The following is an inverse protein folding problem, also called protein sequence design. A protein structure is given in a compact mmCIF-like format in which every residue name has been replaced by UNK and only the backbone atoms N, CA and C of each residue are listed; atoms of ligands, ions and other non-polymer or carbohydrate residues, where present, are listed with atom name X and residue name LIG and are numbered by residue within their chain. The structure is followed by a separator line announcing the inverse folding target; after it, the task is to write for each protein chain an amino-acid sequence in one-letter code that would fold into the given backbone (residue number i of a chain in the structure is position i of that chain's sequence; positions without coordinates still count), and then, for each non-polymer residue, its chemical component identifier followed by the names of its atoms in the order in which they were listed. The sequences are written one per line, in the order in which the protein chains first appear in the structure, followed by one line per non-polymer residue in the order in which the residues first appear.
data_IF_958733863141
#
_entry.id   IF_958733863141
#
_cell.length_a   1.000
_cell.length_b   1.000
_cell.length_c   1.000
_cell.angle_alpha   90.00
_cell.angle_beta   90.00
_cell.angle_gamma   90.00
#
_symmetry.space_group_name_H-M   'P 1'
#
loop_
_entity.id
_entity.type
_entity.pdbx_description
1 polymer ?
#
# COMPACT_ATOMS: atom_id res chain seq x y z
N UNK A 1 -1.16 -9.75 9.32
CA UNK A 1 -1.23 -10.06 7.93
C UNK A 1 -2.28 -10.45 7.51
N UNK A 2 -2.27 -11.87 8.03
CA UNK A 2 -3.07 -12.86 7.97
C UNK A 2 -4.68 -12.44 7.62
N UNK A 3 -5.36 -11.83 8.63
CA UNK A 3 -6.58 -11.46 8.14
C UNK A 3 -6.75 -10.37 7.01
N UNK A 4 -5.69 -9.57 6.55
CA UNK A 4 -6.00 -8.74 5.08
C UNK A 4 -6.29 -9.57 4.43
N UNK A 5 -5.50 -10.50 4.07
CA UNK A 5 -5.50 -11.80 2.91
C UNK A 5 -7.05 -12.74 3.20
N UNK A 6 -6.98 -12.23 4.12
CA UNK A 6 -8.52 -13.66 4.53
C UNK A 6 -9.42 -13.07 4.48
N UNK A 7 -10.09 -11.39 4.78
CA UNK A 7 -10.91 -10.82 4.29
C UNK A 7 -11.00 -10.59 2.62
N UNK A 8 -9.87 -10.14 2.50
CA UNK A 8 -10.10 -9.65 0.50
C UNK A 8 -10.44 -11.19 -0.08
N UNK A 9 -9.66 -12.37 0.14
CA UNK A 9 -10.03 -13.64 -0.35
C UNK A 9 -11.54 -13.96 -0.19
N UNK A 10 -12.36 -14.43 1.15
CA UNK A 10 -13.44 -14.10 1.37
C UNK A 10 -14.60 -13.51 0.11
N UNK A 11 -14.46 -11.99 0.86
CA UNK A 11 -15.58 -11.02 0.50
C UNK A 11 -14.83 -10.09 -0.57
N UNK A 12 -13.75 -9.73 -1.38
CA UNK A 12 -13.11 -8.97 -2.80
C UNK A 12 -13.42 -7.56 -1.72
N UNK A 13 -12.90 -6.95 -2.85
CA UNK A 13 -13.02 -5.61 -2.49
C UNK A 13 -11.43 -4.92 -1.98
N UNK A 14 -11.74 -3.82 -1.36
CA UNK A 14 -10.13 -2.95 -1.71
C UNK A 14 -9.67 -3.07 0.08
N UNK A 15 -8.45 -3.57 0.84
CA UNK A 15 -7.94 -3.40 1.61
C UNK A 15 -7.26 -2.05 1.71
N UNK A 16 -7.11 -1.67 2.91
CA UNK A 16 -6.03 -0.63 3.03
C UNK A 16 -5.78 -0.71 4.60
N UNK A 17 -3.90 0.21 4.61
CA UNK A 17 -3.56 0.18 5.79
C UNK A 17 -4.09 1.35 6.54
N UNK A 18 -4.31 1.59 8.05
CA UNK A 18 -5.01 2.56 8.69
C UNK A 18 -4.23 3.53 8.85
N UNK A 19 -2.97 3.79 7.96
CA UNK A 19 -2.20 4.81 8.04
C UNK A 19 -2.00 5.49 6.55
N UNK A 20 -3.01 5.56 5.31
CA UNK A 20 -3.50 5.74 4.53
C UNK A 20 -4.73 6.63 4.44
N UNK A 21 -4.56 8.09 3.96
CA UNK A 21 -5.71 8.84 3.26
C UNK A 21 -5.17 8.70 2.13
N UNK A 22 -6.64 8.40 1.52
CA UNK A 22 -7.48 8.60 0.19
C UNK A 22 -7.47 9.57 -0.35
N UNK A 23 -6.49 10.28 -1.85
CA UNK A 23 -6.36 11.47 -2.40
C UNK A 23 -7.50 11.69 -3.44
N UNK A 24 -7.37 10.66 -4.55
CA UNK A 24 -8.35 10.38 -5.55
C UNK A 24 -8.66 9.03 -5.63
N UNK A 25 -9.71 9.06 -6.36
CA UNK A 25 -10.90 7.64 -6.36
C UNK A 25 -9.99 6.53 -6.98
N UNK A 26 -9.85 5.19 -6.10
CA UNK A 26 -8.97 3.61 -6.27
C UNK A 26 -10.26 3.14 -7.30
N UNK A 27 -9.45 2.47 -8.36
CA UNK A 27 -9.77 1.91 -9.44
C UNK A 27 -10.64 0.79 -8.75
N UNK A 28 -11.70 -0.03 -9.10
CA UNK A 28 -12.61 -0.75 -8.76
C UNK A 28 -12.79 -2.16 -9.72
N UNK A 29 -12.04 -1.85 -11.54
CA UNK A 29 -12.87 -2.32 -12.50
C UNK A 29 -11.64 -3.78 -12.70
N UNK A 30 -10.69 -3.64 -11.75
CA UNK A 30 -9.60 -4.57 -11.85
C UNK A 30 -9.26 -5.16 -10.79
N UNK A 31 -8.39 -6.18 -10.75
CA UNK A 31 -7.29 -6.77 -9.75
C UNK A 31 -6.41 -5.84 -9.41
N UNK A 32 -5.75 -5.50 -8.37
CA UNK A 32 -4.45 -5.04 -7.99
C UNK A 32 -3.73 -4.76 -7.06
N UNK A 33 -2.44 -4.62 -7.08
CA UNK A 33 -1.87 -3.92 -5.66
C UNK A 33 -0.33 -3.54 -5.90
N UNK A 34 0.06 -2.67 -5.20
CA UNK A 34 1.23 -1.58 -5.24
C UNK A 34 2.75 -1.93 -5.61
N UNK A 35 3.28 -1.49 -6.31
CA UNK A 35 4.62 -2.01 -5.86
C UNK A 35 5.31 -0.66 -5.23
N UNK A 36 6.18 -1.12 -3.92
CA UNK A 36 6.68 -0.07 -2.85
C UNK A 36 7.92 0.22 -3.61
N UNK A 37 8.85 -0.83 -3.92
CA UNK A 37 10.13 -0.77 -4.77
C UNK A 37 9.99 -1.54 -6.01
N UNK A 38 10.42 -0.88 -7.22
CA UNK A 38 10.91 -0.76 -8.33
C UNK A 38 12.46 -1.79 -8.83
N UNK A 39 13.23 -1.62 -7.37
CA UNK A 39 14.69 -2.09 -7.80
C UNK A 39 14.62 -3.59 -7.26
N UNK A 40 14.12 -3.72 -6.25
CA UNK A 40 13.91 -5.15 -5.30
C UNK A 40 12.97 -5.78 -6.05
N UNK A 41 11.73 -5.71 -6.84
CA UNK A 41 10.75 -5.80 -7.10
C UNK A 41 9.63 -6.03 -5.67
N UNK A 42 9.67 -5.22 -5.04
CA UNK A 42 8.82 -5.47 -4.07
C UNK A 42 7.50 -5.14 -3.64
N UNK A 43 6.28 -6.00 -3.78
CA UNK A 43 4.59 -5.84 -3.98
C UNK A 43 4.57 -5.41 -2.40
N UNK A 44 3.93 -4.53 -2.33
CA UNK A 44 3.55 -4.30 -0.86
C UNK A 44 2.03 -4.78 -0.25
N UNK A 45 1.63 -4.80 0.90
CA UNK A 45 -0.05 -5.51 0.80
C UNK A 45 -0.36 -4.08 2.42
N UNK A 46 -0.07 -3.49 1.92
CA UNK A 46 -0.74 -1.99 2.59
C UNK A 46 -1.86 -1.93 2.01
N UNK A 47 -1.85 -2.01 0.39
CA UNK A 47 -3.11 -1.47 -0.43
C UNK A 47 -3.22 -2.65 -1.30
N UNK A 48 -4.82 -3.31 -1.43
CA UNK A 48 -4.64 -4.74 -2.09
C UNK A 48 -6.42 -4.40 -2.76
N UNK A 49 -6.54 -4.63 -3.75
CA UNK A 49 -7.99 -4.83 -4.26
C UNK A 49 -8.06 -5.93 -5.15
N UNK A 50 -8.66 -6.88 -4.85
CA UNK A 50 -9.17 -7.86 -5.51
C UNK A 50 -10.59 -8.82 -5.72
N UNK A 51 -11.00 -9.59 -6.78
CA UNK A 51 -11.90 -9.99 -6.55
C UNK A 51 -12.40 -11.15 -5.14
N UNK A 52 -13.42 -11.59 -4.58
CA UNK A 52 -13.16 -12.71 -4.17
C UNK A 52 -12.74 -13.97 -4.11
N UNK A 53 -12.13 -15.09 -3.74
CA UNK A 53 -11.81 -15.96 -4.25
C UNK A 53 -10.44 -15.76 -5.23
N UNK A 54 -9.85 -14.86 -5.23
CA UNK A 54 -8.68 -14.70 -6.64
C UNK A 54 -7.87 -15.56 -6.45
N UNK A 55 -6.88 -16.94 -7.12
CA UNK A 55 -5.96 -17.66 -6.99
C UNK A 55 -4.52 -16.95 -6.34
N UNK A 56 -4.42 -15.82 -6.48
CA UNK A 56 -3.14 -14.99 -5.49
C UNK A 56 -3.75 -14.94 -4.53
N UNK A 57 -4.35 -14.54 -3.95
CA UNK A 57 -4.95 -15.01 -2.37
C UNK A 57 -4.87 -16.15 -1.87
N UNK A 58 -5.39 -17.03 -2.64
CA UNK A 58 -5.67 -18.59 -1.97
C UNK A 58 -4.10 -18.39 -1.98
N UNK A 59 -2.98 -18.85 -2.75
CA UNK A 59 -1.93 -19.22 -2.69
C UNK A 59 -1.18 -18.62 -1.35
N UNK A 60 -1.42 -17.30 -1.24
CA UNK A 60 -1.29 -16.26 -0.02
C UNK A 60 -1.63 -17.16 1.45
N UNK A 61 -2.75 -17.33 1.60
CA UNK A 61 -3.48 -17.43 2.98
C UNK A 61 -3.01 -19.12 3.15
N UNK A 62 -2.71 -20.12 1.96
CA UNK A 62 -1.70 -21.20 1.83
C UNK A 62 -0.52 -21.55 2.29
N UNK A 63 0.22 -20.68 1.69
CA UNK A 63 2.09 -20.33 1.94
C UNK A 63 2.16 -19.89 3.49
N UNK A 64 1.39 -18.78 3.88
CA UNK A 64 1.46 -18.22 5.35
C UNK A 64 0.86 -19.49 6.44
N UNK A 65 -0.09 -20.08 6.41
CA UNK A 65 -0.27 -21.59 6.62
C UNK A 65 0.63 -22.44 7.18
N UNK A 66 1.37 -22.65 6.44
CA UNK A 66 2.21 -23.62 6.31
C UNK A 66 3.61 -22.61 6.88
N UNK A 67 4.34 -21.69 6.37
CA UNK A 67 5.64 -20.90 6.62
C UNK A 67 5.25 -19.59 7.59
N UNK A 68 4.24 -19.70 8.24
CA UNK A 68 3.93 -18.52 9.34
C UNK A 68 5.52 -18.23 9.91
N UNK A 69 6.07 -17.38 10.26
CA UNK A 69 6.85 -16.58 10.89
C UNK A 69 7.23 -15.32 11.99
N UNK A 70 6.73 -15.55 12.96
CA UNK A 70 6.61 -13.64 13.94
C UNK A 70 7.47 -13.25 13.92
N UNK A 71 8.49 -13.77 13.51
CA UNK A 71 10.01 -13.29 14.19
C UNK A 71 10.15 -12.17 13.57
N UNK A 72 10.03 -12.20 12.00
CA UNK A 72 10.39 -11.54 10.34
C UNK A 72 9.20 -10.25 10.14
N UNK A 73 9.81 -9.37 10.18
CA UNK A 73 8.13 -8.45 10.10
C UNK A 73 7.91 -8.48 8.90
N UNK A 74 8.54 -8.47 7.07
CA UNK A 74 8.25 -8.54 6.11
C UNK A 74 7.65 -10.13 5.08
N UNK A 75 8.23 -11.12 6.46
CA UNK A 75 7.71 -12.14 6.21
C UNK A 75 6.69 -13.04 6.00
N UNK A 76 5.28 -12.24 6.34
CA UNK A 76 4.22 -12.84 6.32
C UNK A 76 3.15 -11.75 5.74
N UNK A 77 4.06 -10.46 5.02
CA UNK A 77 3.29 -9.66 4.64
C UNK A 77 3.53 -9.41 3.01
N UNK A 78 4.56 -8.48 2.78
CA UNK A 78 5.07 -7.99 1.35
C UNK A 78 5.80 -9.18 0.42
N UNK A 79 6.57 -10.16 1.51
CA UNK A 79 7.31 -11.02 0.89
C UNK A 79 6.48 -12.29 -0.52
N UNK A 80 4.88 -12.53 0.98
CA UNK A 80 4.21 -13.60 0.55
C UNK A 80 3.41 -13.17 -0.64
N UNK A 81 3.03 -11.90 -0.56
CA UNK A 81 2.76 -10.97 -2.02
C UNK A 81 3.29 -11.04 -2.84
N UNK A 82 4.57 -10.70 -2.96
CA UNK A 82 5.81 -11.04 -3.98
C UNK A 82 5.96 -12.25 -4.65
N UNK A 83 6.42 -13.00 -3.53
CA UNK A 83 6.75 -14.59 -3.57
C UNK A 83 5.98 -14.98 -4.41
N UNK A 84 4.42 -15.07 -4.41
CA UNK A 84 2.98 -15.63 -4.63
C UNK A 84 3.02 -15.80 -6.04
N UNK A 85 2.76 -14.22 -6.24
CA UNK A 85 2.98 -13.47 -7.51
C UNK A 85 3.89 -13.75 -8.70
N UNK A 86 5.08 -13.47 -8.20
CA UNK A 86 6.15 -14.21 -9.20
C UNK A 86 6.14 -15.68 -9.19
N UNK A 87 5.87 -16.27 -8.49
CA UNK A 87 5.11 -18.22 -8.83
C UNK A 87 3.93 -18.25 -9.48
N UNK A 88 3.29 -17.74 -9.35
CA UNK A 88 1.79 -17.30 -10.09
C UNK A 88 2.03 -16.87 -11.62
N UNK A 89 2.37 -15.86 -11.81
CA UNK A 89 2.99 -14.99 -13.04
C UNK A 89 4.31 -15.52 -14.09
N UNK A 90 5.22 -16.45 -13.19
CA UNK A 90 6.16 -16.81 -13.91
C UNK A 90 7.20 -15.88 -14.16
N UNK A 91 7.37 -14.52 -13.50
CA UNK A 91 7.68 -13.10 -13.91
C UNK A 91 7.87 -12.45 -12.78
N UNK A 92 9.08 -11.41 -12.71
CA UNK A 92 9.96 -10.81 -11.57
C UNK A 92 10.08 -9.22 -11.88
N UNK A 93 9.28 -8.81 -13.16
CA UNK A 93 8.81 -7.19 -13.07
C UNK A 93 7.50 -7.07 -13.66
N UNK A 94 7.29 -5.47 -12.66
CA UNK A 94 6.26 -4.91 -13.01
C UNK A 94 5.08 -5.14 -14.71
N UNK A 95 7.27 -4.53 -15.36
CA UNK A 95 6.38 -4.51 -16.95
C UNK A 95 6.17 -6.23 -17.69
N UNK A 96 6.86 -7.13 -16.64
CA UNK A 96 6.59 -8.35 -17.22
C UNK A 96 5.02 -8.89 -17.35
N UNK A 97 4.80 -8.55 -15.98
CA UNK A 97 3.20 -9.36 -15.16
C UNK A 97 2.13 -8.95 -15.81
N UNK A 98 2.34 -7.18 -15.85
CA UNK A 98 1.07 -6.21 -16.66
C UNK A 98 1.14 -6.73 -18.26
N UNK A 99 1.87 -6.50 -19.00
CA UNK A 99 1.68 -6.71 -20.57
C UNK A 99 1.46 -8.22 -20.81
N UNK A 100 1.09 -9.38 -19.59
CA UNK A 100 1.34 -10.33 -20.21
C UNK A 100 -0.20 -10.25 -19.28
N UNK A 101 -1.21 -9.68 -18.67
CA UNK A 101 -2.21 -9.18 -18.35
C UNK A 101 -2.54 -10.98 -17.52
N UNK A 102 -1.38 -11.01 -16.72
CA UNK A 102 -0.94 -12.49 -15.60
C UNK A 102 -2.20 -12.16 -14.99
N UNK A 103 -3.45 -13.25 -15.24
CA UNK A 103 -4.48 -13.59 -14.11
C UNK A 103 -4.95 -12.35 -13.53
N UNK A 104 -5.69 -11.25 -14.46
CA UNK A 104 -5.93 -10.14 -14.75
C UNK A 104 -5.80 -9.27 -13.70
N UNK A 105 -4.58 -9.01 -12.89
CA UNK A 105 -4.01 -8.43 -11.97
C UNK A 105 -3.48 -6.80 -12.74
N UNK A 106 -3.52 -5.98 -12.15
CA UNK A 106 -2.85 -5.16 -12.81
C UNK A 106 -1.45 -4.32 -11.63
N UNK A 107 -0.25 -4.62 -11.41
CA UNK A 107 0.64 -3.94 -10.65
C UNK A 107 0.23 -2.28 -11.07
N UNK A 108 0.17 -1.39 -9.80
CA UNK A 108 0.41 0.23 -10.09
C UNK A 108 2.20 0.08 -9.22
N UNK A 109 2.60 1.58 -9.92
CA UNK A 109 3.75 2.11 -9.48
C UNK A 109 3.90 2.64 -8.08
N UNK A 110 5.07 2.65 -7.57
CA UNK A 110 5.39 3.29 -6.33
C UNK A 110 4.59 4.91 -6.33
N UNK A 111 5.24 5.61 -7.70
CA UNK A 111 4.32 7.23 -7.41
C UNK A 111 3.01 6.70 -7.91
N UNK A 112 1.94 6.08 -7.80
CA UNK A 112 0.86 5.50 -7.46
C UNK A 112 0.10 5.44 -6.48
N UNK A 113 1.16 5.12 -5.41
CA UNK A 113 0.73 4.58 -4.00
C UNK A 113 2.01 4.82 -2.96
N UNK A 114 2.92 4.87 -3.45
CA UNK A 114 4.09 4.79 -2.18
C UNK A 114 4.98 6.26 -2.91
N UNK A 115 4.41 7.15 -3.16
CA UNK A 115 5.64 8.47 -3.87
C UNK A 115 6.59 9.21 -2.98
N UNK A 116 5.94 9.22 -1.04
CA UNK A 116 6.92 9.38 -0.77
C UNK A 116 7.10 7.93 0.19
N UNK A 117 8.54 7.38 -0.26
CA UNK A 117 8.59 5.91 0.05
C UNK A 117 9.55 6.24 1.81
N UNK A 118 9.29 4.74 2.35
CA UNK A 118 9.23 4.98 4.06
C UNK A 118 10.70 5.34 4.46
N UNK A 119 11.31 5.43 3.56
CA UNK A 119 13.02 6.09 4.23
C UNK A 119 12.63 7.77 4.40
N UNK A 120 12.16 8.14 3.24
CA UNK A 120 11.41 9.76 3.32
C UNK A 120 9.91 10.07 4.10
N UNK A 121 9.59 9.38 5.24
CA UNK A 121 8.15 9.42 6.15
C UNK A 121 8.22 10.44 6.60
N UNK A 122 9.44 11.22 7.15
CA UNK A 122 9.81 12.23 7.88
C UNK A 122 9.15 13.92 7.38
N UNK A 123 9.07 13.62 5.65
CA UNK A 123 8.58 14.17 4.86
C UNK A 123 7.18 14.97 5.24
N UNK A 124 6.34 13.52 5.62
CA UNK A 124 5.14 13.90 6.43
C UNK A 124 4.76 14.85 7.15
N UNK A 125 5.97 15.10 8.05
CA UNK A 125 6.00 15.84 9.85
C UNK A 125 6.81 17.21 9.68
N UNK A 126 7.54 17.78 8.24
CA UNK A 126 8.46 18.73 8.26
C UNK A 126 7.30 20.09 7.55
N UNK A 127 7.58 20.61 8.44
CA UNK A 127 7.03 22.50 7.98
C UNK A 127 7.57 22.75 6.57
N UNK A 128 8.79 22.31 6.64
CA UNK A 128 9.24 23.03 5.49
C UNK A 128 9.52 22.33 4.00
N UNK A 129 9.24 20.96 4.48
CA UNK A 129 8.68 19.82 3.12
C UNK A 129 7.46 19.74 2.06
N UNK A 130 6.41 20.62 2.62
CA UNK A 130 5.06 21.12 2.18
C UNK A 130 5.18 21.18 0.59
N UNK A 131 5.67 21.93 -0.12
CA UNK A 131 5.80 22.04 -1.25
C UNK A 131 6.34 20.89 -2.00
N UNK A 132 7.44 19.91 -1.82
CA UNK A 132 7.94 18.71 -1.77
C UNK A 132 7.03 17.43 -1.91
N UNK A 133 6.24 17.42 -0.87
CA UNK A 133 5.19 16.71 -0.66
C UNK A 133 4.22 16.79 -1.81
N UNK A 134 3.35 18.14 -1.63
CA UNK A 134 2.36 18.49 -2.94
C UNK A 134 2.87 18.07 -4.04
N UNK A 135 3.87 18.21 -4.08
CA UNK A 135 4.29 18.05 -5.86
C UNK A 135 4.68 16.67 -6.06
N UNK A 136 5.01 15.29 -4.93
CA UNK A 136 5.24 14.17 -4.95
C UNK A 136 3.78 13.92 -4.88
N UNK A 137 3.19 13.97 -4.46
CA UNK A 137 1.53 13.23 -4.25
C UNK A 137 0.60 13.98 -5.26
N UNK A 138 0.75 14.83 -6.00
CA UNK A 138 0.12 15.23 -7.28
C UNK A 138 -0.51 14.25 -8.03
N UNK A 139 0.29 13.08 -8.84
CA UNK A 139 -0.26 11.97 -8.90
C UNK A 139 -0.47 10.72 -8.87
N UNK A 140 -0.46 11.06 -6.73
CA UNK A 140 -0.59 9.45 -6.12
C UNK A 140 -2.14 9.71 -5.84
N UNK A 141 -2.56 7.82 -5.50
CA UNK A 141 -4.01 7.98 -5.66
C UNK A 141 -4.03 8.02 -3.84
N UNK A 142 -2.86 7.43 -3.48
CA UNK A 142 -3.14 7.61 -1.51
C UNK A 142 -1.57 8.72 -1.18
N UNK A 143 -1.81 9.22 -0.09
CA UNK A 143 -0.82 9.23 0.98
C UNK A 143 -0.80 8.32 1.65
N UNK A 144 0.27 7.34 2.04
CA UNK A 144 0.87 6.40 2.67
C UNK A 144 1.53 6.92 4.22
N UNK A 145 1.72 7.05 5.01
CA UNK A 145 2.27 7.92 6.56
C UNK A 145 3.27 7.69 6.99
N UNK A 146 3.11 6.09 6.80
CA UNK A 146 3.94 4.94 7.23
C UNK A 146 3.87 5.44 8.80
N UNK A 147 2.61 4.95 9.65
CA UNK A 147 2.48 4.80 10.91
C UNK A 147 3.09 4.15 12.10
N UNK A 148 3.99 3.14 11.90
CA UNK A 148 4.82 2.66 12.19
C UNK A 148 5.94 3.55 12.76
N UNK A 149 6.41 4.07 11.54
CA UNK A 149 7.61 4.70 11.89
C UNK A 149 7.13 6.60 12.45
N UNK A 150 6.23 6.65 12.20
CA UNK A 150 5.41 8.15 12.75
C UNK A 150 4.73 7.92 13.82
N UNK A 151 4.66 7.13 14.29
CA UNK A 151 3.73 6.73 15.97
C UNK A 151 4.15 7.72 16.86
N UNK A 152 5.43 8.00 16.95
CA UNK A 152 5.78 9.19 18.16
C UNK A 152 5.80 10.51 17.54
N UNK A 153 5.51 10.77 16.14
CA UNK A 153 5.09 12.25 15.63
C UNK A 153 4.12 12.89 16.00
N UNK A 154 4.20 13.81 16.73
CA UNK A 154 3.09 15.05 16.72
C UNK A 154 2.64 15.57 15.46
N UNK A 155 1.85 15.65 14.85
CA UNK A 155 0.86 17.11 14.28
C UNK A 155 0.98 17.88 14.56
N UNK A 156 1.29 19.35 13.70
CA UNK A 156 1.43 20.29 13.88
C UNK A 156 0.58 20.72 12.94
N UNK A 157 0.06 22.03 13.23
CA UNK A 157 -0.52 23.09 12.33
C UNK A 157 0.67 23.22 11.11
N UNK A 158 0.76 23.20 10.06
CA UNK A 158 1.41 23.36 8.79
C UNK A 158 2.13 22.49 8.26
N UNK A 159 2.33 21.06 8.86
CA UNK A 159 2.91 20.14 8.46
C UNK A 159 1.70 19.69 7.04
N UNK A 160 2.48 19.10 6.10
CA UNK A 160 1.75 17.98 5.40
C UNK A 160 1.05 17.33 5.43
N UNK A 161 1.15 16.41 7.00
CA UNK A 161 0.21 15.64 7.00
C UNK A 161 -0.69 16.27 7.92
N UNK A 162 -0.91 17.33 8.52
CA UNK A 162 -2.13 18.50 9.09
C UNK A 162 -2.81 19.05 8.05
N UNK A 163 -2.16 19.26 6.81
CA UNK A 163 -2.81 19.61 5.66
C UNK A 163 -3.58 18.62 5.02
N UNK A 164 -3.26 17.64 4.22
CA UNK A 164 -3.79 16.52 4.07
C UNK A 164 -5.02 15.60 4.90
N UNK A 165 -5.19 15.80 6.53
CA UNK A 165 -6.12 15.52 6.96
C UNK A 165 -7.48 16.75 6.87
N UNK A 166 -6.57 18.13 6.97
CA UNK A 166 -7.68 19.02 6.95
C UNK A 166 -8.59 18.63 5.52
N UNK A 167 -8.06 18.35 4.57
CA UNK A 167 -8.37 18.13 3.09
C UNK A 167 -9.81 17.40 2.89
N UNK A 168 -8.25 16.05 3.60
CA UNK A 168 -9.38 14.65 3.16
C UNK A 168 -10.53 14.05 4.19
N UNK A 169 -10.10 14.25 6.06
CA UNK A 169 -10.73 13.79 6.87
C UNK A 169 -11.05 15.07 7.69
N UNK A 170 -11.76 15.61 6.96
CA UNK A 170 -12.81 16.73 7.98
C UNK A 170 -13.41 15.97 9.43
N UNK A 171 -13.51 15.14 9.49
CA UNK A 171 -14.27 14.62 11.06
C UNK A 171 -13.33 14.22 11.94
N UNK A 172 -11.84 14.11 11.97
CA UNK A 172 -10.88 13.44 13.04
C UNK A 172 -10.36 15.30 13.18
N UNK A 173 -9.99 15.97 11.73
CA UNK A 173 -9.33 17.16 12.20
C UNK A 173 -9.65 18.13 13.94
N UNK A 174 -11.17 18.26 14.13
CA UNK A 174 -11.51 18.62 15.61
C UNK A 174 -10.20 18.02 16.82
N UNK A 175 -9.64 16.74 16.50
CA UNK A 175 -8.86 15.89 17.61
C UNK A 175 -7.47 16.13 17.62
N UNK A 176 -7.03 17.04 16.44
CA UNK A 176 -5.67 17.73 16.34
C UNK A 176 -5.10 18.77 17.20
N UNK A 177 -5.62 19.01 18.34
CA UNK A 177 -5.51 19.94 19.19
C UNK A 177 -3.80 19.87 19.39
#
# INVERSE_FOLDING_TARGET
DILRYWFVYNYGGTYLDRDIIVLKELPLNYNYAGVEDMESFLVANGILHFTHHHKLLKMIVEDISQNYDGSIWAKNGPVMVTSNLIKLCKAKTMKAINDAKCHNIQLLPPNAFFSIYYPSWQLYFDTGSRDVVRKRLNNSLIAHYWGKFSSKSNIKAGMPIHDLALEKCSLIVKYFK
#
